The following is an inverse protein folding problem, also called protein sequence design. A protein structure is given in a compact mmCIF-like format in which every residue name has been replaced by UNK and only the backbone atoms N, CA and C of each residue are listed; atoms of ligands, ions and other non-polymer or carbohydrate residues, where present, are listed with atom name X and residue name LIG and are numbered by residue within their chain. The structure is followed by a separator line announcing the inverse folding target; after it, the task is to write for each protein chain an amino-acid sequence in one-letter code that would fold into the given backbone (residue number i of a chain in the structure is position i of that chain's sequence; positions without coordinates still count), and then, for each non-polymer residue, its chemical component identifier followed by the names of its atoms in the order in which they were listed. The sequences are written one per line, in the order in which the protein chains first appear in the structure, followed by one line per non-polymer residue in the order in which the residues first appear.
data_IF_480854108795
#
_entry.id   IF_480854108795
#
_cell.length_a   1.000
_cell.length_b   1.000
_cell.length_c   1.000
_cell.angle_alpha   90.00
_cell.angle_beta   90.00
_cell.angle_gamma   90.00
#
_symmetry.space_group_name_H-M   'P 1'
#
loop_
_entity.id
_entity.type
_entity.pdbx_description
1 polymer ?
#
# COMPACT_ATOMS: atom_id res chain seq x y z
N UNK A 1 -14.63 -56.96 -20.36
CA UNK A 1 -13.02 -56.33 -20.34
C UNK A 1 -12.50 -55.02 -19.67
N UNK A 2 -12.72 -55.42 -18.70
CA UNK A 2 -12.98 -53.19 -17.90
C UNK A 2 -11.79 -53.14 -17.46
N UNK A 3 -10.49 -53.31 -18.10
CA UNK A 3 -8.90 -53.45 -17.31
C UNK A 3 -7.65 -52.60 -17.85
N UNK A 4 -7.97 -51.71 -18.86
CA UNK A 4 -7.58 -50.96 -19.30
C UNK A 4 -7.38 -49.37 -19.27
N UNK A 5 -8.24 -48.88 -17.96
CA UNK A 5 -8.04 -47.60 -18.05
C UNK A 5 -8.32 -47.39 -16.31
N UNK A 6 -7.13 -48.42 -15.91
CA UNK A 6 -6.28 -47.44 -14.75
C UNK A 6 -4.84 -47.69 -14.94
N UNK A 7 -4.59 -47.05 -15.99
CA UNK A 7 -2.89 -46.34 -16.05
C UNK A 7 -3.18 -44.92 -15.55
N UNK A 8 -3.47 -45.25 -13.99
CA UNK A 8 -2.16 -43.99 -13.29
C UNK A 8 -2.52 -42.20 -13.70
N UNK A 9 -3.23 -41.72 -13.53
CA UNK A 9 -2.65 -40.71 -13.08
C UNK A 9 -2.70 -40.31 -12.18
N UNK A 10 -1.17 -40.47 -12.08
CA UNK A 10 -0.16 -40.44 -11.12
C UNK A 10 -0.15 -38.75 -10.67
N UNK A 11 -0.71 -38.24 -9.39
CA UNK A 11 -0.68 -37.52 -8.89
C UNK A 11 0.41 -36.84 -8.88
N UNK A 12 1.25 -35.45 -9.85
CA UNK A 12 2.44 -35.75 -10.20
C UNK A 12 2.67 -35.01 -8.44
N UNK A 13 3.82 -36.03 -8.06
CA UNK A 13 4.55 -35.52 -6.56
C UNK A 13 5.47 -34.00 -6.57
N UNK A 14 5.69 -33.84 -7.42
CA UNK A 14 6.80 -32.73 -7.73
C UNK A 14 6.18 -31.27 -7.47
N UNK A 15 5.61 -30.80 -7.32
CA UNK A 15 5.23 -29.38 -7.16
C UNK A 15 4.98 -28.79 -5.61
N UNK A 16 5.72 -29.57 -4.18
CA UNK A 16 5.78 -28.88 -3.09
C UNK A 16 6.76 -28.80 -2.63
N UNK A 17 8.28 -29.11 -3.25
CA UNK A 17 9.66 -28.46 -2.72
C UNK A 17 10.29 -26.43 -3.26
N UNK A 18 9.65 -26.59 -4.82
CA UNK A 18 10.18 -25.57 -5.56
C UNK A 18 9.57 -23.91 -4.86
N UNK A 19 8.53 -24.51 -4.69
CA UNK A 19 7.21 -23.21 -4.02
C UNK A 19 7.80 -22.67 -3.03
N UNK A 20 7.89 -24.00 -1.82
CA UNK A 20 8.18 -23.30 -0.63
C UNK A 20 9.65 -22.98 -0.44
N UNK A 21 10.33 -23.28 -1.39
CA UNK A 21 12.03 -22.45 -1.07
C UNK A 21 11.94 -21.14 -2.19
N UNK A 22 11.46 -20.37 -3.01
CA UNK A 22 10.87 -19.39 -3.59
C UNK A 22 9.97 -18.30 -2.65
N UNK A 23 9.47 -19.09 -2.03
CA UNK A 23 8.06 -18.47 -0.70
C UNK A 23 8.96 -18.40 0.69
N UNK A 24 9.93 -19.09 0.39
CA UNK A 24 10.83 -18.56 1.73
C UNK A 24 11.54 -17.36 1.44
N UNK A 25 12.51 -17.57 0.06
CA UNK A 25 13.25 -16.98 -0.32
C UNK A 25 12.39 -15.29 -0.48
N UNK A 26 11.69 -14.97 -1.05
CA UNK A 26 10.55 -14.01 -1.20
C UNK A 26 10.20 -13.10 0.10
N UNK A 27 10.12 -14.07 0.85
CA UNK A 27 9.78 -13.38 2.25
C UNK A 27 10.98 -12.62 3.26
N UNK A 28 11.81 -14.01 2.76
CA UNK A 28 13.30 -13.36 3.37
C UNK A 28 13.92 -11.76 2.29
N UNK A 29 14.02 -12.18 1.73
CA UNK A 29 14.00 -10.75 0.58
C UNK A 29 13.11 -9.72 1.29
N UNK A 30 11.78 -9.20 1.13
CA UNK A 30 10.94 -8.74 1.50
C UNK A 30 11.27 -8.00 3.00
N UNK A 31 11.47 -9.16 4.22
CA UNK A 31 11.87 -8.25 5.17
C UNK A 31 13.15 -7.42 5.03
N UNK A 32 14.16 -8.34 4.54
CA UNK A 32 15.46 -7.91 4.45
C UNK A 32 15.69 -6.24 3.51
N UNK A 33 14.13 -5.95 2.61
CA UNK A 33 13.87 -4.83 1.66
C UNK A 33 13.37 -3.83 2.54
N UNK A 34 12.84 -4.26 3.41
CA UNK A 34 11.98 -3.16 4.30
C UNK A 34 12.97 -2.85 5.54
N UNK A 35 13.75 -3.51 5.79
CA UNK A 35 14.85 -3.28 7.02
C UNK A 35 15.74 -1.72 6.08
N UNK A 36 16.24 -2.59 5.17
CA UNK A 36 17.02 -2.03 4.10
C UNK A 36 16.58 -0.10 3.69
N UNK A 37 15.19 -0.41 3.11
CA UNK A 37 14.88 0.95 2.82
C UNK A 37 14.32 1.76 3.76
N UNK A 38 13.77 0.96 5.17
CA UNK A 38 14.15 2.17 6.61
C UNK A 38 15.20 2.63 6.61
N UNK A 39 15.96 1.76 7.27
CA UNK A 39 17.44 2.49 7.21
C UNK A 39 17.82 3.35 6.80
N UNK A 40 18.38 2.72 5.51
CA UNK A 40 18.89 3.58 4.26
C UNK A 40 18.55 5.00 4.36
N UNK A 41 17.17 5.00 4.43
CA UNK A 41 16.40 5.98 3.42
C UNK A 41 16.20 7.35 4.61
N UNK A 42 15.51 6.61 6.05
CA UNK A 42 14.64 7.35 7.17
C UNK A 42 15.89 7.52 7.94
N UNK A 43 17.15 6.80 8.52
CA UNK A 43 18.15 7.31 9.10
C UNK A 43 19.50 7.35 8.01
N UNK A 44 19.93 7.05 6.78
CA UNK A 44 20.58 7.31 6.42
C UNK A 44 21.66 6.08 5.59
N UNK A 45 22.60 6.41 4.68
CA UNK A 45 23.33 7.54 4.07
C UNK A 45 22.67 8.33 3.33
N UNK A 46 21.46 7.94 2.52
CA UNK A 46 20.80 8.01 1.79
C UNK A 46 19.66 9.18 2.36
N UNK A 47 20.33 10.47 2.27
CA UNK A 47 19.16 11.41 2.67
C UNK A 47 18.74 12.30 1.68
N UNK A 48 19.44 12.10 0.56
CA UNK A 48 18.88 12.68 -0.68
C UNK A 48 18.46 11.74 -1.92
N UNK A 49 17.67 11.94 -2.43
CA UNK A 49 17.05 11.10 -4.07
C UNK A 49 18.47 11.01 -4.91
N UNK A 50 18.75 9.68 -4.91
CA UNK A 50 20.15 9.01 -5.75
C UNK A 50 19.95 8.08 -5.98
N UNK A 51 20.36 7.40 -6.80
CA UNK A 51 20.43 6.02 -7.27
C UNK A 51 20.51 4.95 -6.62
N UNK A 52 20.88 5.32 -5.47
CA UNK A 52 20.95 4.28 -4.00
C UNK A 52 19.65 4.41 -3.29
N UNK A 53 18.86 5.24 -2.93
CA UNK A 53 17.73 6.07 -2.69
C UNK A 53 16.68 4.97 -3.12
N UNK A 54 16.88 5.37 -4.77
CA UNK A 54 15.53 4.64 -5.91
C UNK A 54 15.73 2.93 -6.11
N UNK A 55 17.01 2.87 -5.75
CA UNK A 55 17.35 1.25 -5.71
C UNK A 55 16.68 0.19 -4.58
N UNK A 56 16.87 1.17 -3.29
CA UNK A 56 16.33 0.37 -2.11
C UNK A 56 14.62 0.45 -1.84
N UNK A 57 14.05 1.26 -2.78
CA UNK A 57 12.82 1.65 -2.99
C UNK A 57 12.27 1.02 -4.08
N UNK A 58 12.99 0.27 -5.36
CA UNK A 58 12.49 -0.52 -6.07
C UNK A 58 12.75 -1.86 -5.87
N UNK A 59 14.00 -2.20 -5.30
CA UNK A 59 14.07 -3.36 -4.41
C UNK A 59 13.10 -3.80 -3.79
N UNK A 60 12.50 -3.29 -3.06
CA UNK A 60 11.64 -3.37 -1.88
C UNK A 60 10.17 -3.88 -2.77
N UNK A 61 9.63 -3.06 -3.22
CA UNK A 61 8.72 -3.16 -4.70
C UNK A 61 8.80 -4.49 -5.48
N UNK A 62 9.59 -4.72 -5.58
CA UNK A 62 9.99 -5.45 -6.63
C UNK A 62 9.52 -7.30 -5.37
N UNK A 63 10.11 -7.07 -4.23
CA UNK A 63 9.59 -8.27 -3.43
C UNK A 63 8.23 -7.95 -3.39
N UNK A 64 6.89 -7.08 -3.47
CA UNK A 64 5.99 -7.00 -3.05
C UNK A 64 5.22 -7.41 -4.56
N UNK A 65 5.91 -7.32 -6.05
CA UNK A 65 5.55 -7.90 -7.00
C UNK A 65 5.87 -9.11 -7.34
N UNK A 66 6.37 -10.06 -6.90
CA UNK A 66 6.67 -11.25 -7.02
C UNK A 66 6.02 -12.21 -6.15
N UNK A 67 5.29 -11.50 -4.84
CA UNK A 67 4.47 -12.28 -3.88
C UNK A 67 3.05 -11.85 -4.45
N UNK A 68 2.38 -12.87 -5.94
CA UNK A 68 1.28 -12.73 -6.52
C UNK A 68 0.57 -13.69 -5.96
N UNK A 69 -0.48 -12.72 -6.04
CA UNK A 69 -1.91 -13.74 -5.13
C UNK A 69 -2.69 -14.75 -6.80
N UNK A 70 -1.85 -16.08 -6.50
CA UNK A 70 -2.82 -16.98 -7.99
C UNK A 70 -4.14 -16.49 -7.66
N UNK A 71 -4.91 -15.38 -8.76
CA UNK A 71 -6.40 -15.16 -8.93
C UNK A 71 -6.53 -16.50 -10.19
N UNK A 72 -7.87 -16.88 -10.05
CA UNK A 72 -8.60 -17.56 -10.78
C UNK A 72 -9.18 -16.18 -11.70
N UNK A 73 -9.48 -16.69 -12.46
CA UNK A 73 -10.06 -16.11 -13.69
C UNK A 73 -11.65 -16.67 -13.17
N UNK A 74 -13.00 -15.80 -12.72
CA UNK A 74 -14.34 -15.53 -12.70
C UNK A 74 -14.88 -14.93 -13.48
N UNK A 75 -16.29 -15.53 -14.47
CA UNK A 75 -16.70 -14.83 -14.98
C UNK A 75 -17.16 -13.47 -15.30
N UNK A 76 -17.07 -12.74 -16.27
CA UNK A 76 -16.68 -11.40 -17.08
C UNK A 76 -18.05 -10.25 -16.02
N UNK A 77 -19.17 -10.59 -15.56
CA UNK A 77 -19.91 -9.72 -14.73
C UNK A 77 -19.35 -9.96 -13.02
N UNK A 78 -18.76 -10.97 -13.03
CA UNK A 78 -18.19 -10.79 -11.76
C UNK A 78 -16.90 -9.90 -11.27
N UNK A 79 -16.03 -9.76 -12.76
CA UNK A 79 -15.02 -9.32 -12.99
C UNK A 79 -15.17 -7.80 -12.64
N UNK A 80 -16.15 -7.12 -13.10
CA UNK A 80 -16.16 -5.82 -12.54
C UNK A 80 -16.53 -5.28 -11.38
N UNK A 81 -17.23 -6.12 -10.62
CA UNK A 81 -17.03 -5.92 -8.83
C UNK A 81 -16.28 -6.01 -8.44
N UNK A 82 -15.28 -7.55 -8.75
CA UNK A 82 -14.03 -8.06 -8.41
C UNK A 82 -12.85 -6.35 -8.58
N UNK A 83 -12.66 -6.20 -9.82
CA UNK A 83 -11.68 -5.23 -10.09
C UNK A 83 -12.54 -3.65 -9.45
N UNK A 84 -13.42 -3.48 -8.82
CA UNK A 84 -13.73 -2.52 -7.83
C UNK A 84 -13.27 -2.16 -6.92
N UNK A 85 -13.55 -3.50 -6.23
CA UNK A 85 -13.22 -4.46 -4.74
C UNK A 85 -11.52 -4.36 -4.71
N UNK A 86 -10.83 -4.81 -5.82
CA UNK A 86 -9.16 -4.85 -5.66
C UNK A 86 -9.10 -3.43 -5.80
N UNK A 87 -9.35 -3.17 -6.66
CA UNK A 87 -8.93 -1.28 -6.37
C UNK A 87 -8.86 -0.42 -5.80
N UNK A 88 -10.16 -0.51 -5.17
CA UNK A 88 -10.26 -0.11 -3.41
C UNK A 88 -9.22 -0.75 -2.58
N UNK A 89 -8.85 -1.64 -2.39
CA UNK A 89 -8.13 -2.36 -1.35
C UNK A 89 -6.41 -1.89 -1.94
N UNK A 90 -6.18 -1.64 -2.81
CA UNK A 90 -4.72 -1.36 -3.74
C UNK A 90 -4.81 0.36 -3.09
N UNK A 91 -5.76 1.00 -3.45
CA UNK A 91 -6.10 2.40 -2.90
C UNK A 91 -5.75 2.63 -0.70
N UNK A 92 -6.37 1.92 -0.60
CA UNK A 92 -6.34 1.51 1.00
C UNK A 92 -4.71 1.44 1.23
N UNK A 93 -4.70 0.29 0.78
CA UNK A 93 -2.67 0.30 1.41
C UNK A 93 -1.85 0.57 0.52
N UNK A 94 -1.88 1.49 -0.65
CA UNK A 94 -1.52 3.11 -0.93
C UNK A 94 -1.22 3.90 0.27
N UNK A 95 -2.74 3.93 0.36
CA UNK A 95 -3.11 4.80 1.81
C UNK A 95 -2.18 4.95 3.24
N UNK A 96 -2.47 3.36 3.13
CA UNK A 96 -1.62 2.64 4.54
C UNK A 96 -0.03 3.37 4.66
N UNK A 97 0.39 2.41 3.29
CA UNK A 97 1.61 2.67 3.33
C UNK A 97 2.17 4.52 3.01
N UNK A 98 1.58 5.02 2.39
CA UNK A 98 2.05 6.72 2.82
C UNK A 98 1.65 7.56 3.72
N UNK A 99 0.70 7.04 4.87
CA UNK A 99 0.77 7.31 6.09
C UNK A 99 1.27 7.09 6.97
N UNK A 100 2.07 5.69 6.84
CA UNK A 100 3.09 5.52 7.85
C UNK A 100 4.43 6.25 7.29
N UNK A 101 4.94 6.26 5.95
CA UNK A 101 5.82 7.02 5.65
C UNK A 101 5.86 8.34 5.92
N UNK A 102 4.74 9.05 5.70
CA UNK A 102 4.53 10.80 6.46
C UNK A 102 4.85 10.21 7.76
N UNK A 103 4.18 9.54 8.62
CA UNK A 103 4.11 9.49 9.94
C UNK A 103 5.49 9.60 10.25
N UNK A 104 6.53 8.51 10.08
CA UNK A 104 7.81 8.44 10.34
C UNK A 104 8.86 9.41 10.19
N UNK A 105 8.70 10.03 8.64
CA UNK A 105 9.12 10.99 7.54
C UNK A 105 8.97 12.87 8.88
N UNK A 106 7.70 12.23 9.49
CA UNK A 106 7.58 13.83 10.13
C UNK A 106 7.88 13.65 12.46
N UNK A 107 9.04 12.58 12.23
CA UNK A 107 9.28 12.24 13.76
C UNK A 107 10.09 13.32 14.05
N UNK A 108 11.00 13.68 13.07
CA UNK A 108 12.21 14.77 13.36
C UNK A 108 11.98 15.99 13.20
N UNK A 109 10.52 15.96 13.12
CA UNK A 109 10.10 17.55 12.85
C UNK A 109 8.61 18.05 13.93
N UNK A 110 8.42 16.64 14.92
CA UNK A 110 7.74 16.91 15.97
C UNK A 110 7.53 18.05 16.73
N UNK A 111 8.69 18.68 16.74
CA UNK A 111 8.56 20.02 17.81
C UNK A 111 8.01 21.02 16.87
N UNK A 112 7.84 21.22 15.82
CA UNK A 112 7.06 22.48 14.91
C UNK A 112 5.72 22.15 14.50
N UNK A 113 5.13 23.07 14.13
CA UNK A 113 3.15 23.03 13.64
C UNK A 113 2.96 21.70 12.84
N UNK A 114 3.70 21.94 11.70
CA UNK A 114 3.87 21.00 10.13
C UNK A 114 3.90 19.89 10.50
N UNK A 115 5.24 19.56 11.43
CA UNK A 115 5.41 18.47 11.67
C UNK A 115 4.56 17.50 12.73
N UNK A 116 3.97 18.16 13.66
CA UNK A 116 3.28 17.70 14.31
C UNK A 116 1.90 17.39 13.50
N UNK A 117 1.27 18.09 13.01
CA UNK A 117 0.65 17.97 11.90
C UNK A 117 0.53 16.61 10.79
N UNK A 118 1.63 16.48 10.24
CA UNK A 118 2.08 15.30 9.67
C UNK A 118 2.09 14.46 10.41
N UNK A 119 2.47 14.35 11.47
CA UNK A 119 2.81 12.97 12.54
C UNK A 119 1.44 12.42 12.94
N UNK A 120 0.36 13.82 12.74
CA UNK A 120 -1.57 13.64 13.03
C UNK A 120 -2.29 13.00 12.10
N UNK A 121 -1.41 13.67 10.86
CA UNK A 121 -2.19 13.68 9.54
C UNK A 121 -1.77 12.12 9.06
N UNK A 122 -0.69 11.34 9.11
CA UNK A 122 0.12 9.81 9.17
C UNK A 122 -0.43 8.87 10.23
N UNK A 123 -0.98 9.15 11.61
CA UNK A 123 -1.43 8.68 12.49
C UNK A 123 -3.06 8.24 12.17
N UNK A 124 -4.06 9.19 12.20
CA UNK A 124 -5.14 8.97 11.92
C UNK A 124 -5.67 8.57 10.66
N UNK A 125 -4.76 8.67 9.58
CA UNK A 125 -4.89 8.48 8.54
C UNK A 125 -4.65 6.80 7.94
N UNK A 126 -3.60 6.44 8.75
CA UNK A 126 -3.15 4.61 8.87
C UNK A 126 -4.45 3.79 9.66
N UNK A 127 -4.76 4.86 10.87
CA UNK A 127 -5.86 4.06 11.45
C UNK A 127 -6.91 4.40 10.70
N UNK A 128 -7.78 5.08 10.14
CA UNK A 128 -8.98 4.85 9.01
C UNK A 128 -8.47 3.55 8.10
N UNK A 129 -7.34 3.79 7.63
CA UNK A 129 -6.91 2.85 6.45
C UNK A 129 -7.46 1.36 7.43
N UNK A 130 -6.88 1.19 8.09
CA UNK A 130 -6.77 -0.29 8.39
C UNK A 130 -8.21 -0.29 9.01
N UNK A 131 -9.05 0.62 9.67
CA UNK A 131 -10.56 0.02 10.04
C UNK A 131 -11.46 -0.19 8.74
N UNK A 132 -10.91 0.60 7.13
CA UNK A 132 -11.88 0.64 6.25
C UNK A 132 -11.45 -0.84 5.43
N UNK A 133 -9.86 -1.08 5.49
CA UNK A 133 -9.67 -2.39 5.36
C UNK A 133 -10.34 -3.89 5.58
N UNK A 134 -10.22 -3.95 7.50
CA UNK A 134 -11.01 -4.71 8.22
C UNK A 134 -13.02 -4.58 8.02
N UNK A 135 -13.22 -3.51 7.74
CA UNK A 135 -14.61 -3.52 7.79
C UNK A 135 -15.41 -3.60 6.23
N UNK A 136 -16.16 -4.04 6.36
CA UNK A 136 -16.83 -4.46 5.04
C UNK A 136 -17.74 -3.41 4.26
N UNK A 137 -17.71 -2.61 3.35
CA UNK A 137 -17.72 -1.76 2.38
C UNK A 137 -19.67 -1.71 2.49
N UNK A 138 -19.91 -2.89 2.67
CA UNK A 138 -21.98 -3.24 2.62
C UNK A 138 -22.04 -2.29 4.10
N UNK A 139 -21.42 -2.54 5.04
CA UNK A 139 -21.24 -2.31 6.47
C UNK A 139 -21.94 -1.14 7.03
N UNK A 140 -21.12 0.05 5.55
CA UNK A 140 -20.97 1.69 6.34
C UNK A 140 -21.95 1.93 5.30
N UNK A 141 -22.62 2.92 6.00
CA UNK A 141 -23.85 3.57 5.80
C UNK A 141 -23.34 4.80 4.20
N UNK A 142 -24.01 5.15 3.33
CA UNK A 142 -23.61 5.79 2.36
C UNK A 142 -22.94 7.11 2.50
N UNK A 143 -23.74 7.82 3.13
CA UNK A 143 -23.70 8.94 3.99
C UNK A 143 -22.16 8.86 4.48
N UNK A 144 -22.00 8.34 6.06
CA UNK A 144 -20.94 8.14 6.47
C UNK A 144 -19.38 8.15 5.71
N UNK A 145 -19.55 7.26 4.47
CA UNK A 145 -18.54 6.61 3.38
C UNK A 145 -18.24 7.63 2.96
N UNK A 146 -19.19 8.66 2.26
CA UNK A 146 -18.79 10.03 1.39
C UNK A 146 -18.32 10.83 2.52
N UNK A 147 -18.43 10.84 3.47
CA UNK A 147 -17.97 11.81 4.56
C UNK A 147 -16.25 11.44 4.62
N UNK A 148 -16.15 10.24 4.91
CA UNK A 148 -14.72 9.80 4.87
C UNK A 148 -13.87 9.98 3.89
N UNK A 149 -14.61 9.80 2.58
CA UNK A 149 -13.76 10.08 1.02
C UNK A 149 -13.57 11.67 1.61
N UNK A 150 -14.50 12.80 1.64
CA UNK A 150 -14.11 14.09 1.38
C UNK A 150 -13.65 14.38 2.61
N UNK A 151 -13.65 13.97 3.94
CA UNK A 151 -12.63 14.14 4.87
C UNK A 151 -10.97 13.64 4.72
N UNK A 152 -10.83 12.77 4.14
CA UNK A 152 -9.67 12.24 3.62
C UNK A 152 -8.92 12.82 2.28
N UNK A 153 -9.89 13.60 1.24
CA UNK A 153 -9.57 13.77 0.38
C UNK A 153 -8.82 15.39 0.86
N UNK A 154 -9.56 15.91 1.90
CA UNK A 154 -9.31 17.49 1.99
C UNK A 154 -8.14 17.23 3.20
N UNK A 155 -8.00 16.72 4.31
CA UNK A 155 -7.04 16.44 5.27
C UNK A 155 -5.66 15.87 3.98
N UNK A 156 -5.49 15.37 2.72
CA UNK A 156 -4.22 14.91 2.31
C UNK A 156 -3.91 15.71 1.39
N UNK A 157 -5.20 16.59 0.80
CA UNK A 157 -5.14 18.37 0.21
C UNK A 157 -3.85 19.24 0.84
N UNK A 158 -4.60 19.29 2.17
CA UNK A 158 -3.98 20.41 3.21
C UNK A 158 -2.78 19.51 3.60
N UNK A 159 -2.49 18.26 3.46
CA UNK A 159 -1.13 17.58 4.14
C UNK A 159 0.17 18.11 2.83
N UNK A 160 -0.39 17.70 1.24
CA UNK A 160 0.36 17.90 0.24
C UNK A 160 0.70 19.24 0.41
N UNK A 161 -0.57 20.07 0.80
CA UNK A 161 0.10 21.46 0.53
C UNK A 161 1.16 21.60 2.07
N UNK A 162 0.55 21.65 3.34
CA UNK A 162 1.20 22.82 4.15
C UNK A 162 2.48 21.67 4.23
N UNK A 163 2.67 20.37 3.89
CA UNK A 163 4.06 19.51 4.16
C UNK A 163 4.87 20.06 3.34
N UNK A 164 4.67 19.93 1.89
CA UNK A 164 5.62 20.59 0.72
C UNK A 164 6.15 21.34 0.47
N UNK A 165 4.68 23.01 0.65
CA UNK A 165 5.16 24.11 0.24
C UNK A 165 5.71 24.81 1.46
N UNK A 166 5.33 24.96 2.50
CA UNK A 166 5.30 25.05 3.68
C UNK A 166 6.09 24.61 4.26
N UNK A 167 6.46 23.18 4.83
CA UNK A 167 7.14 22.27 5.36
C UNK A 167 7.07 21.56 6.56
N UNK A 168 7.89 20.62 6.93
CA UNK A 168 8.96 20.26 6.64
C UNK A 168 9.58 19.61 5.18
N UNK A 169 8.81 19.03 4.44
CA UNK A 169 9.42 18.23 3.48
C UNK A 169 9.30 19.59 1.96
N UNK A 170 10.55 20.29 2.20
CA UNK A 170 10.71 20.95 0.97
C UNK A 170 11.50 20.71 0.04
N UNK A 171 12.20 19.91 0.29
CA UNK A 171 12.91 18.87 -0.75
C UNK A 171 12.71 17.41 -0.69
N UNK A 172 12.75 16.82 -1.95
CA UNK A 172 12.50 15.64 -2.43
C UNK A 172 12.80 14.67 -1.62
N UNK A 173 12.44 13.56 -1.18
CA UNK A 173 12.42 12.54 -0.21
C UNK A 173 11.37 11.63 0.72
N UNK A 174 11.62 10.99 1.24
CA UNK A 174 10.37 10.11 1.52
C UNK A 174 9.19 11.08 2.33
N UNK A 175 8.92 12.09 3.15
CA UNK A 175 7.74 12.63 3.31
C UNK A 175 7.37 13.19 2.69
N UNK A 176 7.90 13.94 1.34
CA UNK A 176 7.49 14.82 0.07
C UNK A 176 6.89 13.82 -0.86
N UNK A 177 7.46 12.42 -1.06
CA UNK A 177 6.35 11.24 -2.08
C UNK A 177 5.63 10.77 -1.13
N UNK A 178 5.89 10.88 0.26
CA UNK A 178 4.45 10.09 0.86
C UNK A 178 3.52 11.22 1.03
N UNK A 179 3.46 12.18 0.86
CA UNK A 179 2.89 13.09 1.15
C UNK A 179 1.87 13.23 -0.25
N UNK A 180 2.40 13.08 -1.22
CA UNK A 180 2.08 13.12 -3.04
C UNK A 180 1.13 12.14 -2.95
N UNK A 181 1.86 10.85 -2.36
CA UNK A 181 1.55 9.54 -3.03
C UNK A 181 -0.09 9.40 -2.13
N UNK A 182 0.04 9.75 -0.93
CA UNK A 182 -1.07 9.79 -0.35
C UNK A 182 -2.53 10.64 -0.20
N UNK A 183 -1.70 11.59 -0.91
CA UNK A 183 -3.28 12.42 -1.75
C UNK A 183 -3.46 11.66 -3.05
N UNK A 184 -2.86 10.84 -4.01
CA UNK A 184 -3.40 10.16 -5.18
C UNK A 184 -4.08 8.95 -4.73
N UNK A 185 -3.67 8.40 -3.44
CA UNK A 185 -4.41 7.25 -2.99
C UNK A 185 -5.52 7.73 -2.63
N UNK A 186 -5.90 8.70 -1.69
CA UNK A 186 -7.30 9.47 -1.35
C UNK A 186 -8.16 9.74 -2.00
N UNK A 187 -7.75 10.28 -3.28
CA UNK A 187 -8.53 10.51 -4.48
C UNK A 187 -8.71 9.01 -5.41
N UNK A 188 -8.01 7.98 -5.52
CA UNK A 188 -8.29 7.02 -6.22
C UNK A 188 -8.68 5.91 -5.46
N UNK A 189 -9.32 6.22 -3.68
CA UNK A 189 -10.02 5.72 -3.06
C UNK A 189 -11.38 5.92 -3.36
N UNK A 190 -11.30 7.65 -3.57
CA UNK A 190 -12.69 8.43 -3.63
C UNK A 190 -13.34 7.77 -5.45
N UNK A 191 -12.55 7.59 -6.17
CA UNK A 191 -12.97 6.69 -7.61
C UNK A 191 -13.63 5.67 -7.30
N UNK A 192 -13.23 4.90 -6.54
CA UNK A 192 -13.54 3.58 -6.43
C UNK A 192 -14.96 3.60 -5.79
N UNK A 193 -14.94 4.27 -4.81
CA UNK A 193 -16.13 4.32 -3.58
C UNK A 193 -17.04 5.18 -4.03
N UNK A 194 -17.16 6.49 -4.90
CA UNK A 194 -18.00 7.23 -5.23
C UNK A 194 -18.72 6.47 -6.56
N UNK A 195 -18.27 6.00 -7.67
CA UNK A 195 -18.81 4.86 -8.72
C UNK A 195 -20.14 4.15 -8.52
N UNK A 196 -20.55 3.91 -7.11
CA UNK A 196 -21.40 3.14 -6.59
C UNK A 196 -22.11 3.91 -5.48
N UNK A 197 -22.25 4.95 -5.49
CA UNK A 197 -23.09 5.92 -4.67
C UNK A 197 -24.50 6.51 -5.53
#
# INVERSE_FOLDING_TARGET
EALGMAVSRNSDPRLPRETSLLELVTSFLFFWWVVGAFFLTFYGPFTETSNGYFSAWVGLISTVMWIKPSRKSLAQDGARAIQTMEGRKKALNGLLGSSIVVLLASIKYARIPEGAFGLALGAVSMTVAVVLLMVDRENLVPNVRRGICVFLGLMWLAGAGVLTFYGPFKKTGNGYFGAWLGMLCTLWYAMFDWEKL
#
